data_IF_437269545117
#
_entry.id   IF_437269545117
#
_cell.length_a   1.000
_cell.length_b   1.000
_cell.length_c   1.000
_cell.angle_alpha   90.00
_cell.angle_beta   90.00
_cell.angle_gamma   90.00
#
_symmetry.space_group_name_H-M   'P 1'
#
loop_
_entity.id
_entity.type
_entity.pdbx_description
1 polymer ?
#
# COMPACT_ATOMS: atom_id res chain seq x y z
N UNK A 1 -7.18 -19.21 18.24
CA UNK A 1 -8.30 -17.98 18.32
C UNK A 1 -8.47 -18.09 16.43
N UNK A 2 -9.69 -18.28 16.15
CA UNK A 2 -9.65 -18.77 14.30
C UNK A 2 -9.95 -17.31 14.08
N UNK A 3 -8.32 -17.10 13.21
CA UNK A 3 -8.81 -15.52 12.28
C UNK A 3 -9.81 -15.96 11.74
N UNK A 4 -10.76 -14.92 11.51
CA UNK A 4 -11.96 -15.29 10.17
C UNK A 4 -10.84 -14.47 8.96
N UNK A 5 -10.96 -15.29 7.99
CA UNK A 5 -10.76 -14.38 6.90
C UNK A 5 -11.42 -13.25 6.60
N UNK A 6 -10.75 -12.39 6.71
CA UNK A 6 -11.54 -11.42 6.11
C UNK A 6 -12.07 -11.19 4.72
N UNK A 7 -13.33 -11.21 4.46
CA UNK A 7 -13.92 -11.72 3.14
C UNK A 7 -13.16 -10.46 2.03
N UNK A 8 -13.30 -10.63 0.91
CA UNK A 8 -12.74 -9.60 -0.61
C UNK A 8 -13.94 -8.68 -0.52
N UNK A 9 -15.02 -8.82 0.32
CA UNK A 9 -15.75 -7.73 0.43
C UNK A 9 -15.71 -6.99 1.37
N UNK A 10 -14.93 -7.15 2.33
CA UNK A 10 -14.48 -6.25 4.08
C UNK A 10 -13.55 -5.51 3.53
N UNK A 11 -12.78 -6.34 2.63
CA UNK A 11 -11.04 -5.43 1.81
C UNK A 11 -12.23 -4.39 0.94
N UNK A 12 -12.70 -4.57 0.31
CA UNK A 12 -13.49 -3.89 -0.83
C UNK A 12 -13.36 -2.39 0.14
N UNK A 13 -14.62 -3.08 0.65
CA UNK A 13 -15.02 -1.38 1.69
C UNK A 13 -13.88 -1.23 2.70
N UNK A 14 -12.91 -1.28 2.73
CA UNK A 14 -11.80 -0.60 3.67
C UNK A 14 -11.17 0.20 2.48
N UNK A 15 -10.69 -0.82 0.96
CA UNK A 15 -10.17 0.46 -0.17
C UNK A 15 -11.18 1.64 -0.58
N UNK A 16 -12.26 1.43 -0.46
CA UNK A 16 -13.23 2.28 -0.57
C UNK A 16 -13.09 3.30 0.26
N UNK A 17 -13.05 3.00 1.59
CA UNK A 17 -12.71 4.28 2.57
C UNK A 17 -11.38 4.81 2.75
N UNK A 18 -9.95 3.92 2.12
CA UNK A 18 -8.67 4.26 2.24
C UNK A 18 -9.13 5.25 1.19
N UNK A 19 -9.71 5.32 -0.11
CA UNK A 19 -9.50 6.50 -1.03
C UNK A 19 -10.03 7.45 -1.00
N UNK A 20 -11.36 7.24 -0.36
CA UNK A 20 -11.42 8.61 0.81
C UNK A 20 -10.50 9.37 1.43
N UNK A 21 -9.45 8.94 1.92
CA UNK A 21 -8.40 9.31 2.65
C UNK A 21 -9.37 9.13 4.05
N UNK A 22 -10.23 8.16 4.31
CA UNK A 22 -10.89 8.34 5.67
C UNK A 22 -9.96 6.56 6.21
N UNK A 23 -10.43 7.29 7.60
CA UNK A 23 -9.27 6.19 8.39
C UNK A 23 -10.27 4.31 8.52
N UNK A 24 -9.51 4.01 8.45
CA UNK A 24 -9.83 2.09 9.01
C UNK A 24 -9.71 1.48 10.47
N UNK A 25 -10.28 1.24 11.29
CA UNK A 25 -10.22 0.82 12.46
C UNK A 25 -8.91 0.04 12.75
N UNK A 26 -8.54 0.21 13.61
CA UNK A 26 -6.77 -0.22 14.25
C UNK A 26 -6.56 -1.60 14.24
N UNK A 27 -7.85 -2.53 14.60
CA UNK A 27 -8.14 -4.01 14.31
C UNK A 27 -7.77 -4.46 12.70
N UNK A 28 -8.31 -3.79 11.97
CA UNK A 28 -8.43 -3.64 10.22
C UNK A 28 -6.82 -3.71 10.35
N UNK A 29 -6.65 -2.53 10.25
CA UNK A 29 -5.08 -2.31 10.09
C UNK A 29 -3.96 -3.53 10.76
N UNK A 30 -3.89 -3.60 11.51
CA UNK A 30 -3.52 -5.09 12.38
C UNK A 30 -3.60 -6.10 11.30
N UNK A 31 -5.10 -6.66 10.88
CA UNK A 31 -5.36 -7.54 10.05
C UNK A 31 -4.88 -7.36 8.85
N UNK A 32 -4.90 -6.20 8.00
CA UNK A 32 -4.11 -5.99 7.23
C UNK A 32 -2.34 -5.87 6.62
N UNK A 33 -2.19 -5.66 7.88
CA UNK A 33 -0.59 -5.77 7.94
C UNK A 33 -0.39 -6.95 7.89
N UNK A 34 -0.89 -7.90 8.90
CA UNK A 34 -0.56 -9.27 8.83
C UNK A 34 -0.54 -10.28 7.33
N UNK A 35 -1.58 -10.13 6.94
CA UNK A 35 -1.60 -10.56 5.46
C UNK A 35 -0.90 -10.03 4.69
N UNK A 36 -0.54 -8.62 4.59
CA UNK A 36 0.40 -8.12 3.50
C UNK A 36 2.18 -8.65 3.81
N UNK A 37 2.64 -9.06 5.35
CA UNK A 37 3.67 -9.48 5.74
C UNK A 37 3.52 -10.61 5.17
N UNK A 38 2.30 -11.97 5.47
CA UNK A 38 2.20 -13.39 4.53
C UNK A 38 2.29 -13.07 2.68
N UNK A 39 1.85 -12.39 1.98
CA UNK A 39 1.90 -12.12 0.62
C UNK A 39 3.42 -12.10 0.43
N UNK A 40 3.65 -10.74 1.38
CA UNK A 40 4.90 -9.77 0.68
C UNK A 40 6.35 -10.83 1.17
N UNK A 41 6.17 -11.88 2.25
CA UNK A 41 7.26 -12.85 2.92
C UNK A 41 7.78 -13.94 2.35
N UNK A 42 6.69 -14.21 1.23
CA UNK A 42 6.46 -15.43 0.12
C UNK A 42 6.88 -14.83 -1.12
N UNK A 43 7.01 -13.47 -1.89
CA UNK A 43 7.59 -12.99 -2.76
C UNK A 43 9.17 -13.10 -2.55
N UNK A 44 9.73 -13.00 -3.73
CA UNK A 44 11.38 -13.08 -4.21
C UNK A 44 12.10 -11.74 -4.02
N UNK A 45 13.16 -11.59 -3.65
CA UNK A 45 14.15 -10.28 -3.30
C UNK A 45 13.90 -9.81 -5.27
N UNK A 46 14.34 -10.60 -6.09
CA UNK A 46 14.07 -9.90 -7.37
C UNK A 46 12.75 -10.31 -7.90
N UNK A 47 11.62 -9.28 -8.07
CA UNK A 47 10.52 -9.99 -8.53
C UNK A 47 10.22 -9.80 -10.16
N UNK A 48 9.46 -10.55 -11.15
CA UNK A 48 9.50 -10.67 -12.64
C UNK A 48 7.94 -9.91 -12.84
N UNK A 49 8.05 -8.99 -13.58
CA UNK A 49 6.69 -8.22 -13.60
C UNK A 49 6.06 -8.29 -14.89
N UNK A 50 5.12 -8.37 -15.77
CA UNK A 50 4.65 -8.71 -16.95
C UNK A 50 4.58 -7.07 -17.38
N UNK A 51 4.17 -7.42 -18.86
CA UNK A 51 3.81 -5.84 -19.50
C UNK A 51 2.54 -6.06 -19.71
N UNK A 52 1.73 -5.53 -20.06
CA UNK A 52 1.76 -3.73 -19.74
C UNK A 52 1.72 -3.40 -18.86
N UNK A 53 2.59 -2.37 -17.77
CA UNK A 53 2.52 -2.38 -16.67
C UNK A 53 2.75 -0.72 -16.45
N UNK A 54 2.33 -0.27 -15.16
CA UNK A 54 2.55 1.63 -14.82
C UNK A 54 3.94 1.44 -13.52
N UNK A 55 5.16 2.14 -14.04
CA UNK A 55 5.76 2.33 -13.17
C UNK A 55 5.51 3.80 -12.01
N UNK A 56 5.68 3.36 -11.51
CA UNK A 56 5.58 5.09 -10.12
C UNK A 56 7.16 4.82 -9.29
N UNK A 57 7.39 6.66 -9.29
CA UNK A 57 8.38 6.35 -8.13
C UNK A 57 8.13 6.95 -6.94
N UNK A 58 8.74 7.57 -6.07
CA UNK A 58 8.92 8.25 -4.77
C UNK A 58 6.96 8.81 -4.32
N UNK A 59 6.32 8.64 -3.34
CA UNK A 59 5.23 8.87 -3.01
C UNK A 59 5.09 9.32 -1.87
N UNK A 60 6.01 9.70 -1.19
CA UNK A 60 6.33 10.42 0.45
C UNK A 60 4.37 10.49 0.93
N UNK A 61 3.75 10.34 1.13
CA UNK A 61 2.66 10.48 1.74
C UNK A 61 2.08 11.62 1.45
N UNK A 62 2.21 11.29 -0.38
CA UNK A 62 1.64 12.58 -1.21
C UNK A 62 0.13 11.90 -1.43
N UNK A 63 -1.17 11.48 -0.77
CA UNK A 63 -1.83 11.04 -0.86
C UNK A 63 -3.06 11.56 -1.93
N UNK A 64 -3.09 12.82 -2.24
CA UNK A 64 -3.87 13.29 -3.57
C UNK A 64 -3.19 13.39 -4.50
N UNK A 65 -1.81 13.50 -4.79
CA UNK A 65 -1.09 12.47 -5.56
C UNK A 65 -1.16 11.37 -6.16
N UNK A 66 -1.22 10.33 -5.28
CA UNK A 66 -1.60 9.37 -5.45
C UNK A 66 -2.90 8.90 -6.08
N UNK A 67 -3.44 9.48 -5.67
CA UNK A 67 -5.06 9.54 -6.13
C UNK A 67 -4.80 9.82 -7.89
N UNK A 68 -4.53 10.96 -8.40
CA UNK A 68 -3.93 11.63 -9.75
C UNK A 68 -3.26 10.45 -10.37
N UNK A 69 -2.52 10.04 -9.97
CA UNK A 69 -1.39 9.09 -10.89
C UNK A 69 -2.44 7.56 -10.93
N UNK A 70 -3.28 7.07 -10.28
CA UNK A 70 -4.37 6.11 -10.04
C UNK A 70 -5.29 6.62 -11.27
N UNK A 71 -5.96 7.49 -11.32
CA UNK A 71 -6.97 8.60 -12.48
C UNK A 71 -6.06 8.32 -13.78
N UNK A 72 -4.97 8.88 -14.27
CA UNK A 72 -4.27 8.54 -15.44
C UNK A 72 -3.73 7.36 -15.60
N UNK A 73 -2.85 6.63 -14.65
CA UNK A 73 -3.06 4.96 -14.99
C UNK A 73 -3.68 4.26 -15.35
N UNK A 74 -4.78 4.53 -14.81
CA UNK A 74 -5.97 3.84 -15.03
C UNK A 74 -6.27 2.56 -13.30
N UNK A 75 -7.47 2.31 -13.11
CA UNK A 75 -7.78 1.60 -11.78
C UNK A 75 -7.24 0.38 -12.02
N UNK A 76 -7.11 -0.25 -10.57
CA UNK A 76 -6.96 -1.73 -10.23
C UNK A 76 -8.25 -2.62 -10.35
N UNK A 77 -8.43 -3.87 -11.27
CA UNK A 77 -7.24 -4.56 -11.13
C UNK A 77 -7.07 -4.53 -12.64
N UNK A 78 -7.37 -3.88 -13.68
CA UNK A 78 -7.35 -3.69 -15.17
C UNK A 78 -6.02 -3.43 -15.21
N UNK A 79 -5.17 -2.36 -14.27
CA UNK A 79 -3.42 -2.07 -14.48
C UNK A 79 -3.29 -2.79 -13.63
N UNK A 80 -2.02 -3.15 -14.47
CA UNK A 80 -0.70 -3.28 -13.53
C UNK A 80 0.32 -2.24 -13.27
N UNK A 81 0.69 -2.19 -11.53
CA UNK A 81 1.20 -1.08 -11.08
C UNK A 81 2.71 -1.78 -10.40
N UNK A 82 3.97 -1.32 -10.70
CA UNK A 82 4.81 -1.39 -9.93
C UNK A 82 5.31 -0.04 -9.43
N UNK A 83 5.50 -0.19 -8.08
CA UNK A 83 6.00 1.05 -6.66
C UNK A 83 7.30 0.88 -6.40
N UNK A 84 8.27 2.09 -7.08
CA UNK A 84 9.49 1.99 -6.77
C UNK A 84 9.80 2.19 -4.83
N UNK A 85 9.25 2.29 -4.15
CA UNK A 85 9.35 1.91 -2.61
C UNK A 85 9.10 3.97 -2.14
N UNK A 86 9.89 4.26 -1.23
CA UNK A 86 9.72 5.92 -0.44
C UNK A 86 7.83 6.08 -0.43
N UNK A 87 7.38 5.44 0.46
CA UNK A 87 5.78 5.70 0.33
C UNK A 87 5.65 6.65 1.11
N UNK A 88 6.06 6.63 2.52
CA UNK A 88 6.09 7.48 3.60
C UNK A 88 7.02 8.44 4.06
N UNK A 89 6.95 8.81 4.92
CA UNK A 89 7.77 10.49 5.11
C UNK A 89 7.54 11.82 4.34
N UNK A 90 7.64 12.77 4.73
CA UNK A 90 7.87 14.27 4.42
C UNK A 90 6.53 14.82 4.15
N UNK A 91 5.52 14.21 3.78
CA UNK A 91 3.97 14.11 3.57
C UNK A 91 3.43 14.34 5.10
N UNK A 92 2.11 14.79 4.96
CA UNK A 92 0.98 14.07 5.89
C UNK A 92 -0.20 13.28 6.16
N UNK A 93 -0.21 12.29 4.91
CA UNK A 93 -0.51 11.45 4.25
C UNK A 93 -0.13 10.14 4.32
N UNK A 94 1.05 9.78 5.44
CA UNK A 94 1.69 8.51 5.03
C UNK A 94 0.98 7.34 5.34
N UNK A 95 0.45 7.58 6.26
CA UNK A 95 -0.24 6.26 6.88
C UNK A 95 -1.66 6.31 6.13
N UNK A 96 -1.86 6.91 5.22
CA UNK A 96 -3.59 6.60 4.49
C UNK A 96 -2.88 6.31 2.89
N UNK A 97 -1.70 7.20 2.62
CA UNK A 97 -1.02 6.71 1.41
C UNK A 97 -0.46 5.09 1.74
N UNK A 98 -0.26 4.22 2.69
CA UNK A 98 0.62 3.37 3.19
C UNK A 98 -0.15 2.24 2.98
N UNK A 99 -1.48 2.77 3.51
CA UNK A 99 -2.59 1.68 4.03
C UNK A 99 -3.14 1.86 2.36
N UNK A 100 -3.68 1.98 1.57
CA UNK A 100 -4.48 2.28 0.21
C UNK A 100 -3.37 1.23 -0.21
N UNK A 101 -2.16 1.65 -0.51
CA UNK A 101 -1.15 0.61 -1.28
C UNK A 101 -0.87 -0.89 -1.04
N UNK A 102 -0.96 -1.31 0.59
CA UNK A 102 -1.09 -2.10 1.43
C UNK A 102 -2.39 -2.68 0.59
N UNK A 103 -3.76 -2.57 1.35
CA UNK A 103 -4.83 -2.49 0.68
C UNK A 103 -5.14 -3.55 -0.23
N UNK A 104 -4.37 -2.63 -1.49
CA UNK A 104 -4.34 -2.92 -3.10
C UNK A 104 -3.56 -4.40 -3.26
N UNK A 105 -2.51 -4.00 -2.64
CA UNK A 105 -1.36 -5.32 -2.69
C UNK A 105 -2.57 -6.45 -2.25
N UNK A 106 -2.86 -6.68 -0.99
CA UNK A 106 -3.74 -7.66 -0.44
C UNK A 106 -4.30 -8.46 -1.53
N UNK A 107 -5.53 -7.26 -2.05
CA UNK A 107 -6.42 -7.20 -3.22
C UNK A 107 -5.92 -7.90 -3.74
N UNK A 108 -4.95 -7.45 -5.02
CA UNK A 108 -4.78 -7.48 -6.00
C UNK A 108 -3.44 -8.00 -5.98
N UNK A 109 -2.90 -9.41 -5.48
CA UNK A 109 -1.33 -9.59 -5.13
C UNK A 109 -0.24 -9.53 -6.08
N UNK A 110 -1.29 -10.21 -7.55
CA UNK A 110 -0.47 -10.43 -8.82
C UNK A 110 -0.54 -9.21 -9.80
N UNK A 111 -1.04 -8.18 -9.41
CA UNK A 111 -1.49 -6.92 -9.89
C UNK A 111 -0.41 -5.59 -9.75
N UNK A 112 -0.40 -5.95 -8.08
CA UNK A 112 0.45 -4.44 -7.37
C UNK A 112 1.74 -5.10 -7.27
N UNK A 113 2.98 -4.74 -7.26
CA UNK A 113 4.45 -4.80 -7.28
C UNK A 113 4.90 -3.68 -6.10
N UNK A 114 4.84 -4.23 -4.26
CA UNK A 114 5.93 -3.13 -3.74
C UNK A 114 7.10 -3.51 -4.09
N UNK A 115 8.21 -2.24 -4.17
CA UNK A 115 9.76 -2.67 -3.82
C UNK A 115 9.47 -1.35 -2.60
N UNK A 116 11.25 -1.93 -1.83
CA UNK A 116 11.29 -1.28 -0.78
C UNK A 116 12.12 -0.66 -1.07
N UNK A 117 11.70 1.00 -0.67
CA UNK A 117 13.03 2.27 -0.62
C UNK A 117 13.82 2.10 0.64
N UNK A 118 13.90 3.52 0.50
CA UNK A 118 15.10 3.49 1.57
C UNK A 118 14.43 4.09 3.24
N UNK A 119 12.87 5.16 2.67
CA UNK A 119 12.25 5.09 3.66
C UNK A 119 11.18 4.40 4.33
N UNK A 120 11.39 2.83 4.17
CA UNK A 120 10.56 2.22 4.71
C UNK A 120 11.51 1.07 5.78
N UNK A 121 12.20 2.13 6.60
CA UNK A 121 13.16 1.73 7.59
C UNK A 121 13.00 2.07 8.93
N UNK A 122 12.89 1.17 9.90
CA UNK A 122 12.77 1.99 11.42
C UNK A 122 13.64 3.26 11.65
N UNK A 123 14.84 2.99 10.88
CA UNK A 123 15.54 4.08 11.31
C UNK A 123 15.49 5.95 10.82
N UNK A 124 14.82 5.57 9.86
CA UNK A 124 13.96 6.43 8.57
C UNK A 124 12.72 7.30 9.47
N UNK A 125 11.88 5.88 9.51
CA UNK A 125 10.54 6.70 9.81
C UNK A 125 10.49 7.25 11.29
N UNK A 126 11.69 6.64 11.96
CA UNK A 126 11.31 7.25 13.49
C UNK A 126 12.30 8.92 13.92
N UNK A 127 12.77 9.57 12.38
CA UNK A 127 13.29 10.75 11.88
C UNK A 127 12.97 11.60 11.22
N UNK A 128 11.95 11.11 10.26
CA UNK A 128 11.26 11.94 9.57
C UNK A 128 9.74 11.74 9.23
N UNK A 129 9.02 11.37 10.43
CA UNK A 129 8.02 12.07 10.83
C UNK A 129 7.11 10.60 10.84
N UNK A 130 7.17 9.29 9.65
CA UNK A 130 5.88 8.54 10.03
C UNK A 130 5.84 7.71 11.62
N UNK A 131 6.92 7.64 11.98
CA UNK A 131 6.65 7.13 13.48
C UNK A 131 5.44 7.87 14.72
N UNK A 132 5.66 9.19 14.25
CA UNK A 132 4.64 10.23 15.47
C UNK A 132 3.16 10.31 14.40
N UNK A 133 3.26 9.72 13.31
CA UNK A 133 1.83 9.45 12.44
C UNK A 133 1.24 8.38 12.67
N UNK A 134 1.58 6.99 13.17
CA UNK A 134 0.99 6.15 13.65
C UNK A 134 0.72 5.88 15.44
#
# INVERSE_FOLDING_TARGET
>A
EYLKMSTNAELDKQIEQLIKCEYIKESEVKALCDRAKEILSAENNVEKVETPLTICGDIHGQFYDLMELFKVGGECPETNYLFMGDFVDRGFYSVETFLLLLALKVRYPDRITLIRGNHESRQITQVYGFYDEC
#
